data_IF_130843701741
#
_entry.id   IF_130843701741
#
_cell.length_a   1.000
_cell.length_b   1.000
_cell.length_c   1.000
_cell.angle_alpha   90.00
_cell.angle_beta   90.00
_cell.angle_gamma   90.00
#
_symmetry.space_group_name_H-M   'P 1'
#
loop_
_entity.id
_entity.type
_entity.pdbx_description
1 polymer ?
#
# COMPACT_ATOMS: atom_id res chain seq x y z
N UNK A 1 7.15 13.58 -25.64
CA UNK A 1 7.65 13.95 -24.05
C UNK A 1 7.02 13.48 -23.11
N UNK A 2 5.26 13.94 -23.17
CA UNK A 2 4.19 13.71 -22.15
C UNK A 2 4.54 12.56 -21.17
N UNK A 3 4.41 11.37 -22.12
CA UNK A 3 4.35 9.83 -21.67
C UNK A 3 5.34 9.37 -21.33
N UNK A 4 6.51 10.40 -21.19
CA UNK A 4 7.52 10.08 -20.50
C UNK A 4 7.50 10.33 -18.91
N UNK A 5 6.55 11.40 -19.05
CA UNK A 5 6.91 11.98 -17.43
C UNK A 5 5.70 11.46 -16.94
N UNK A 6 4.61 11.13 -17.27
CA UNK A 6 3.75 10.40 -16.72
C UNK A 6 4.50 9.11 -15.97
N UNK A 7 4.94 8.35 -16.63
CA UNK A 7 5.83 7.26 -16.24
C UNK A 7 6.89 7.29 -15.22
N UNK A 8 7.44 8.74 -15.55
CA UNK A 8 8.30 8.30 -14.02
C UNK A 8 7.33 9.51 -12.77
N UNK A 9 6.71 10.00 -12.76
CA UNK A 9 5.78 10.42 -11.71
C UNK A 9 5.00 9.00 -11.24
N UNK A 10 4.50 8.37 -12.20
CA UNK A 10 3.93 7.27 -11.35
C UNK A 10 5.05 5.77 -11.19
N UNK A 11 6.75 6.07 -11.15
CA UNK A 11 7.67 5.21 -10.58
C UNK A 11 7.78 5.72 -9.17
N UNK A 12 7.84 7.18 -9.36
CA UNK A 12 8.13 8.26 -8.11
C UNK A 12 6.60 7.69 -6.79
N UNK A 13 5.54 7.65 -7.73
CA UNK A 13 4.66 7.15 -6.43
C UNK A 13 4.76 5.96 -6.09
N UNK A 14 4.97 5.16 -7.07
CA UNK A 14 5.34 3.70 -6.72
C UNK A 14 6.10 3.02 -5.23
N UNK A 15 7.59 3.72 -5.33
CA UNK A 15 8.48 3.93 -4.70
C UNK A 15 8.00 4.42 -2.89
N UNK A 16 7.33 5.47 -3.11
CA UNK A 16 6.45 6.13 -1.86
C UNK A 16 6.04 5.48 -1.24
N UNK A 17 5.40 4.53 -2.11
CA UNK A 17 3.62 4.06 -1.66
C UNK A 17 4.70 2.61 -0.88
N UNK A 18 5.58 2.34 -1.62
CA UNK A 18 6.33 0.83 -0.77
C UNK A 18 7.00 1.28 0.52
N UNK A 19 7.40 2.69 0.08
CA UNK A 19 8.17 2.85 1.46
C UNK A 19 7.51 3.48 3.01
N UNK A 20 6.15 4.15 2.58
CA UNK A 20 4.94 3.80 3.43
C UNK A 20 3.93 2.49 3.75
N UNK A 21 4.38 1.91 2.89
CA UNK A 21 3.87 0.24 3.41
C UNK A 21 4.13 -0.37 4.02
N UNK A 22 5.86 0.25 4.29
CA UNK A 22 6.72 -0.55 5.07
C UNK A 22 6.55 0.37 6.49
N UNK A 23 6.23 1.29 6.71
CA UNK A 23 6.21 2.54 7.38
C UNK A 23 4.77 1.59 8.58
N UNK A 24 3.39 1.45 7.50
CA UNK A 24 2.56 1.40 8.12
C UNK A 24 2.47 -0.11 8.71
N UNK A 25 3.50 -1.00 8.37
CA UNK A 25 3.78 -2.49 8.68
C UNK A 25 4.68 -2.15 10.35
N UNK A 26 5.42 -1.40 10.30
CA UNK A 26 6.26 -0.93 11.29
C UNK A 26 5.37 -1.03 12.54
N UNK A 27 4.33 0.19 12.35
CA UNK A 27 3.22 0.85 13.24
C UNK A 27 2.46 -0.37 13.27
N UNK A 28 1.84 -1.43 12.78
CA UNK A 28 1.17 -2.19 13.04
C UNK A 28 1.18 -3.42 13.97
N UNK A 29 2.86 -3.39 13.62
CA UNK A 29 3.74 -4.49 14.39
C UNK A 29 4.14 -3.73 16.42
N UNK A 30 3.73 -2.38 15.69
CA UNK A 30 3.89 -2.08 17.63
C UNK A 30 2.77 -1.36 18.09
N UNK A 31 1.56 -2.31 17.29
CA UNK A 31 0.13 -1.60 18.03
C UNK A 31 -0.24 -0.61 17.64
N UNK A 32 0.38 0.44 17.19
CA UNK A 32 -0.72 1.84 16.49
C UNK A 32 -1.40 1.26 15.13
N UNK A 33 -2.18 0.67 15.30
CA UNK A 33 -3.25 0.27 14.10
C UNK A 33 -3.95 1.32 13.39
N UNK A 34 -4.58 2.57 14.32
CA UNK A 34 -4.84 3.22 13.57
C UNK A 34 -4.02 4.29 12.96
N UNK A 35 -2.85 4.57 13.08
CA UNK A 35 -1.94 5.10 12.01
C UNK A 35 -1.26 4.11 11.30
N UNK A 36 -1.28 3.07 11.41
CA UNK A 36 -1.00 1.75 9.78
C UNK A 36 -2.54 2.17 9.14
N UNK A 37 -3.41 2.77 9.70
CA UNK A 37 -4.60 2.33 8.57
C UNK A 37 -4.63 3.46 8.12
N UNK A 38 -4.55 5.05 8.41
CA UNK A 38 -4.07 6.04 7.68
C UNK A 38 -3.00 6.01 6.56
N UNK A 39 -2.00 5.81 6.99
CA UNK A 39 -1.03 4.79 6.31
C UNK A 39 -1.62 4.20 5.15
N UNK A 40 -1.83 2.87 5.15
CA UNK A 40 -2.66 2.46 4.26
C UNK A 40 -3.46 2.88 3.44
N UNK A 41 -4.42 3.98 3.80
CA UNK A 41 -5.54 4.67 2.61
C UNK A 41 -4.67 5.58 1.81
N UNK A 42 -3.85 5.86 2.62
CA UNK A 42 -2.68 6.81 1.24
C UNK A 42 -2.22 6.15 0.66
N UNK A 43 -1.44 4.92 0.92
CA UNK A 43 -0.77 4.50 -0.07
C UNK A 43 -1.59 3.48 -1.38
N UNK A 44 -2.97 3.29 -0.67
CA UNK A 44 -4.47 2.99 -1.57
C UNK A 44 -4.38 3.87 -3.11
N UNK A 45 -4.25 4.98 -2.33
CA UNK A 45 -4.64 6.42 -3.01
C UNK A 45 -2.97 6.69 -4.09
N UNK A 46 -2.22 6.56 -3.45
CA UNK A 46 -0.74 6.42 -4.66
C UNK A 46 -1.39 5.46 -5.55
N UNK A 47 -1.56 3.88 -5.14
CA UNK A 47 -1.04 2.63 -6.21
C UNK A 47 -2.26 3.01 -6.76
N UNK A 48 -3.30 3.79 -7.09
CA UNK A 48 -4.87 3.33 -7.53
C UNK A 48 -4.28 4.53 -8.97
N UNK A 49 -3.19 5.08 -8.90
CA UNK A 49 -2.73 6.26 -9.99
C UNK A 49 -2.04 5.18 -10.79
N UNK A 50 -1.87 3.98 -10.32
CA UNK A 50 -1.12 3.45 -11.57
C UNK A 50 -1.79 2.58 -12.55
N UNK A 51 -1.60 2.43 -14.09
CA UNK A 51 -2.57 1.82 -14.72
C UNK A 51 -2.76 0.32 -14.74
N UNK A 52 -1.40 -0.32 -14.28
CA UNK A 52 -1.99 -1.93 -14.10
C UNK A 52 -3.18 -2.03 -13.04
N UNK A 53 -3.46 -3.21 -13.83
CA UNK A 53 -4.82 -3.83 -12.97
C UNK A 53 -4.66 -4.19 -12.00
N UNK A 54 -3.38 -4.81 -11.32
CA UNK A 54 -2.82 -5.57 -10.88
C UNK A 54 -2.67 -4.68 -9.18
N UNK A 55 -2.15 -3.47 -9.64
CA UNK A 55 -1.90 -2.47 -9.01
C UNK A 55 -3.46 -1.60 -8.05
N UNK A 56 -4.13 -1.35 -9.54
CA UNK A 56 -5.98 -1.21 -8.75
C UNK A 56 -6.36 -2.08 -7.76
N UNK A 57 -6.23 -3.45 -7.85
CA UNK A 57 -6.32 -4.87 -7.07
C UNK A 57 -6.14 -4.37 -5.81
N UNK A 58 -4.49 -4.12 -5.56
CA UNK A 58 -3.61 -4.21 -4.79
C UNK A 58 -4.33 -2.71 -4.25
N UNK A 59 -4.68 -1.72 -4.40
CA UNK A 59 -4.72 -0.24 -3.96
C UNK A 59 -6.44 -0.56 -3.11
N UNK A 60 -7.32 -1.28 -3.90
CA UNK A 60 -8.43 -1.49 -3.31
C UNK A 60 -8.34 -2.47 -1.60
N UNK A 61 -7.32 -3.53 -2.05
CA UNK A 61 -7.28 -4.39 -0.86
C UNK A 61 -6.84 -3.46 0.73
N UNK A 62 -5.45 -2.67 0.05
CA UNK A 62 -4.78 -1.50 0.73
C UNK A 62 -6.03 -0.60 1.48
N UNK A 63 -6.88 -0.36 0.57
CA UNK A 63 -8.22 0.68 1.20
C UNK A 63 -9.02 -0.42 1.99
N UNK A 64 -9.31 -1.69 2.41
CA UNK A 64 -10.54 -2.37 2.77
C UNK A 64 -9.03 -2.45 4.15
N UNK A 65 -8.38 -2.89 4.27
CA UNK A 65 -7.06 -2.77 5.10
C UNK A 65 -7.06 -1.69 5.55
N UNK A 66 -6.89 -0.46 5.64
CA UNK A 66 -6.96 0.60 6.01
C UNK A 66 -8.59 0.55 6.95
N UNK A 67 -9.45 0.46 5.81
CA UNK A 67 -10.99 1.16 7.11
C UNK A 67 -10.92 -0.41 8.17
N UNK A 68 -10.71 -1.00 8.16
CA UNK A 68 -10.48 -1.75 9.21
C UNK A 68 -9.90 -2.02 10.16
N UNK A 69 -8.28 -1.06 10.51
CA UNK A 69 -7.34 -0.83 11.04
C UNK A 69 -8.22 0.43 11.55
N UNK A 70 -8.89 1.52 11.37
CA UNK A 70 -9.62 2.29 11.83
C UNK A 70 -10.92 1.89 12.59
N UNK A 71 -11.20 0.63 12.23
CA UNK A 71 -12.75 0.13 12.98
C UNK A 71 -12.41 -0.33 14.14
N UNK A 72 -11.03 -0.89 14.23
CA UNK A 72 -10.66 -1.72 15.21
C UNK A 72 -10.49 -3.42 14.91
N UNK A 73 -11.05 -3.45 13.69
CA UNK A 73 -11.02 -5.26 13.57
C UNK A 73 -9.91 -5.12 12.65
N UNK A 74 -8.46 -5.58 13.82
CA UNK A 74 -7.02 -5.97 13.16
C UNK A 74 -6.75 -7.18 12.59
N UNK A 75 -7.57 -8.04 12.77
CA UNK A 75 -7.62 -9.35 12.66
C UNK A 75 -7.81 -9.70 10.86
N UNK A 76 -9.08 -9.08 10.28
CA UNK A 76 -9.30 -9.02 9.06
C UNK A 76 -8.15 -7.31 8.42
N UNK A 77 -7.77 -6.76 8.88
CA UNK A 77 -7.27 -5.95 8.48
C UNK A 77 -5.75 -6.06 8.10
N UNK A 78 -5.14 -6.85 9.07
CA UNK A 78 -4.06 -7.98 8.45
C UNK A 78 -4.15 -8.90 7.48
N UNK A 79 -5.54 -9.87 7.13
CA UNK A 79 -5.75 -10.85 6.44
C UNK A 79 -5.43 -9.68 4.98
N UNK A 80 -6.44 -8.27 4.70
CA UNK A 80 -6.57 -7.80 3.58
C UNK A 80 -5.02 -7.17 2.96
N UNK A 81 -4.28 -6.63 4.53
CA UNK A 81 -2.87 -6.57 4.32
C UNK A 81 -2.01 -7.46 3.68
N UNK A 82 -2.21 -8.37 3.91
CA UNK A 82 -1.30 -9.74 3.44
C UNK A 82 -1.57 -10.06 2.06
N UNK A 83 -3.03 -9.79 1.71
CA UNK A 83 -3.30 -10.47 0.19
C UNK A 83 -2.77 -8.96 -0.71
N UNK A 84 -2.79 -7.98 -0.29
CA UNK A 84 -2.15 -6.57 -1.14
C UNK A 84 -1.06 -6.89 -1.44
N UNK A 85 -0.07 -7.16 -0.56
CA UNK A 85 1.22 -7.73 -0.50
C UNK A 85 1.51 -8.57 -1.65
N UNK A 86 0.73 -9.72 -1.21
CA UNK A 86 0.94 -10.99 -2.20
C UNK A 86 0.48 -10.53 -3.57
N UNK A 87 -0.27 -9.58 -3.99
CA UNK A 87 -0.52 -9.26 -5.41
C UNK A 87 0.38 -7.96 -5.62
N UNK A 88 0.96 -7.19 -4.85
CA UNK A 88 2.12 -6.17 -5.27
C UNK A 88 3.34 -6.55 -6.21
N UNK A 89 3.61 -6.73 -7.07
CA UNK A 89 5.06 -6.76 -8.24
C UNK A 89 5.99 -6.74 -7.73
N UNK A 90 6.08 -5.07 -6.83
CA UNK A 90 7.31 -4.69 -6.34
C UNK A 90 7.39 -4.81 -4.68
N UNK A 91 6.22 -5.87 -4.02
CA UNK A 91 6.39 -5.98 -2.31
C UNK A 91 7.97 -6.60 -2.04
N UNK A 92 8.69 -7.16 -2.86
CA UNK A 92 9.78 -8.06 -2.20
C UNK A 92 10.69 -7.17 -2.92
N UNK A 93 10.61 -6.31 -3.96
CA UNK A 93 11.87 -5.87 -4.50
C UNK A 93 12.70 -4.26 -3.37
N UNK A 94 12.18 -4.66 -2.32
CA UNK A 94 12.67 -3.79 -1.32
C UNK A 94 13.02 -5.34 -0.66
N UNK A 95 13.57 -6.10 -0.23
CA UNK A 95 13.91 -6.89 0.99
C UNK A 95 15.23 -6.85 0.64
N UNK A 96 16.28 -6.68 -0.43
CA UNK A 96 17.20 -6.57 -0.62
C UNK A 96 17.92 -5.35 -0.77
N UNK A 97 18.24 -4.73 0.59
CA UNK A 97 19.19 -4.04 1.14
C UNK A 97 20.09 -4.22 1.99
#
# INVERSE_FOLDING_TARGET
MALKLEEEVVNFYCQYALKLCQVSRSLAKAGRHEEAGKICGFVSSLCIKNANPVCRQEAELCKKSSILRLQGDIENAEKYCLLARRLCPRNFSIEGG
#
